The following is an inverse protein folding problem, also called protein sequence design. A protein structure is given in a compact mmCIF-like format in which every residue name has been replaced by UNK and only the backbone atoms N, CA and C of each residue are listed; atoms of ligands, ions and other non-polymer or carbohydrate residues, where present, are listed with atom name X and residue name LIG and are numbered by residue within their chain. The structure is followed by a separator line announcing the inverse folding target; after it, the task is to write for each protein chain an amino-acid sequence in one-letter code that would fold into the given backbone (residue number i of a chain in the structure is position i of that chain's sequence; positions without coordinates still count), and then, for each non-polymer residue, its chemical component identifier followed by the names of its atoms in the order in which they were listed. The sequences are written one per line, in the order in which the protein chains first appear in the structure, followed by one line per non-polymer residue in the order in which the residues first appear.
data_IF_486363589741
#
_entry.id   IF_486363589741
#
_cell.length_a   1.000
_cell.length_b   1.000
_cell.length_c   1.000
_cell.angle_alpha   90.00
_cell.angle_beta   90.00
_cell.angle_gamma   90.00
#
_symmetry.space_group_name_H-M   'P 1'
#
loop_
_entity.id
_entity.type
_entity.pdbx_description
1 polymer ?
#
# COMPACT_ATOMS: atom_id res chain seq x y z
N UNK A 1 2.00 -1.88 -29.94
CA UNK A 1 0.94 -0.92 -29.28
C UNK A 1 0.23 -1.33 -27.90
N UNK A 2 0.43 -0.31 -27.16
CA UNK A 2 -0.30 -0.95 -25.74
C UNK A 2 -1.52 -0.66 -25.82
N UNK A 3 -2.60 -0.19 -26.78
CA UNK A 3 -3.56 0.54 -26.71
C UNK A 3 -4.36 1.02 -26.19
N UNK A 4 -5.52 1.79 -25.85
CA UNK A 4 -6.54 2.24 -25.29
C UNK A 4 -7.35 1.38 -24.33
N UNK A 5 -7.76 2.18 -22.66
CA UNK A 5 -7.01 3.31 -22.83
C UNK A 5 -5.92 3.11 -21.90
N UNK A 6 -4.94 4.24 -21.95
CA UNK A 6 -3.59 4.61 -21.21
C UNK A 6 -3.52 5.87 -20.25
N UNK A 7 -2.64 4.75 -19.34
CA UNK A 7 -2.11 6.03 -18.27
C UNK A 7 -0.76 6.93 -18.65
N UNK A 8 -1.31 8.00 -18.41
CA UNK A 8 0.39 9.20 -18.54
C UNK A 8 0.92 9.06 -17.25
N UNK A 9 1.66 9.02 -16.79
CA UNK A 9 2.49 9.11 -15.42
C UNK A 9 3.86 10.14 -15.74
N UNK A 10 3.95 10.88 -14.66
CA UNK A 10 5.23 11.72 -14.64
C UNK A 10 6.28 10.07 -13.61
N UNK A 11 7.80 10.41 -14.84
CA UNK A 11 8.18 9.61 -14.67
C UNK A 11 9.20 9.71 -13.00
N UNK A 12 9.26 11.58 -12.60
CA UNK A 12 9.89 11.20 -11.23
C UNK A 12 8.24 11.31 -10.16
N UNK A 13 7.39 10.92 -10.63
CA UNK A 13 6.51 11.06 -9.68
C UNK A 13 6.06 10.09 -9.05
N UNK A 14 5.15 9.91 -7.54
CA UNK A 14 4.98 8.89 -6.83
C UNK A 14 3.51 9.28 -6.13
N UNK A 15 2.72 7.96 -5.64
CA UNK A 15 1.64 8.13 -4.74
C UNK A 15 0.95 8.74 -5.59
N UNK A 16 0.47 8.52 -6.56
CA UNK A 16 -0.98 8.73 -7.56
C UNK A 16 -0.41 10.14 -8.11
N UNK A 17 0.36 10.77 -7.96
CA UNK A 17 0.50 12.35 -8.60
C UNK A 17 1.24 12.67 -10.22
N UNK A 18 0.37 13.15 -10.60
CA UNK A 18 1.24 13.77 -11.99
C UNK A 18 0.36 12.08 -12.80
N UNK A 19 -0.57 11.31 -12.35
CA UNK A 19 -1.30 10.78 -13.24
C UNK A 19 -2.65 11.01 -13.89
N UNK A 20 -2.92 10.61 -15.46
CA UNK A 20 -3.57 11.27 -16.41
C UNK A 20 -4.16 10.03 -17.20
N UNK A 21 -5.42 9.51 -17.00
CA UNK A 21 -5.96 8.55 -17.84
C UNK A 21 -6.54 9.08 -19.10
N UNK A 22 -5.97 8.30 -19.91
CA UNK A 22 -6.78 8.78 -21.49
C UNK A 22 -7.05 7.80 -22.43
N UNK A 23 -8.70 7.96 -22.78
CA UNK A 23 -9.58 6.88 -23.15
C UNK A 23 -8.89 7.03 -25.20
N UNK A 24 -8.79 7.93 -25.48
CA UNK A 24 -8.69 7.83 -27.14
C UNK A 24 -7.24 8.28 -27.51
N UNK A 25 -7.10 8.31 -28.67
CA UNK A 25 -6.40 8.68 -29.37
C UNK A 25 -6.46 10.38 -29.35
N UNK A 26 -7.49 10.62 -29.56
CA UNK A 26 -7.92 11.99 -30.34
C UNK A 26 -7.45 12.79 -28.64
N UNK A 27 -7.51 12.72 -27.84
CA UNK A 27 -7.28 13.31 -26.29
C UNK A 27 -5.81 12.90 -25.70
N UNK A 28 -4.55 12.24 -26.60
CA UNK A 28 -3.59 11.78 -26.20
C UNK A 28 -2.29 12.49 -26.09
N UNK A 29 -2.42 13.85 -27.67
CA UNK A 29 -1.01 14.53 -27.54
C UNK A 29 -1.26 15.80 -26.75
N UNK A 30 -2.63 15.88 -26.12
CA UNK A 30 -3.40 17.33 -25.39
C UNK A 30 -2.53 16.84 -23.78
N UNK A 31 -3.16 15.96 -23.54
CA UNK A 31 -3.01 14.85 -22.41
C UNK A 31 -1.68 14.86 -22.27
N UNK A 32 -1.02 14.45 -22.99
CA UNK A 32 0.92 14.46 -23.16
C UNK A 32 1.37 15.77 -22.69
N UNK A 33 1.20 16.85 -23.28
CA UNK A 33 1.74 18.45 -22.75
C UNK A 33 1.39 19.04 -21.83
N UNK A 34 -0.23 18.24 -21.18
CA UNK A 34 -0.33 18.79 -19.71
C UNK A 34 0.15 17.94 -18.87
N UNK A 35 0.52 16.66 -18.99
CA UNK A 35 1.57 15.63 -18.11
C UNK A 35 2.68 16.43 -18.22
N UNK A 36 3.06 16.93 -19.43
CA UNK A 36 4.79 17.03 -19.05
C UNK A 36 5.06 18.62 -18.38
N UNK A 37 3.78 19.36 -18.35
CA UNK A 37 4.07 20.58 -17.78
C UNK A 37 4.08 20.41 -16.19
N UNK A 38 2.88 19.55 -15.83
CA UNK A 38 2.61 19.63 -14.69
C UNK A 38 3.70 18.81 -13.88
N UNK A 39 4.48 18.18 -14.66
CA UNK A 39 5.48 17.21 -14.13
C UNK A 39 6.65 18.28 -13.83
N UNK A 40 7.07 18.91 -14.74
CA UNK A 40 7.91 19.74 -14.85
C UNK A 40 7.74 20.62 -13.83
N UNK A 41 6.57 21.09 -13.72
CA UNK A 41 6.07 22.53 -12.08
C UNK A 41 6.11 21.74 -10.97
N UNK A 42 6.23 20.26 -10.74
CA UNK A 42 5.75 19.44 -9.57
C UNK A 42 7.28 18.49 -9.09
N UNK A 43 7.88 18.19 -10.19
CA UNK A 43 8.89 17.25 -9.88
C UNK A 43 10.45 17.52 -10.57
N UNK A 44 10.33 18.84 -11.31
CA UNK A 44 11.79 19.59 -12.33
C UNK A 44 11.55 18.61 -13.31
N UNK A 45 11.10 17.94 -14.02
CA UNK A 45 11.27 16.66 -15.03
C UNK A 45 10.21 17.31 -15.52
N UNK A 46 10.11 16.94 -17.03
CA UNK A 46 9.28 17.10 -18.36
C UNK A 46 9.23 15.25 -18.39
N UNK A 47 9.89 14.28 -18.20
CA UNK A 47 9.92 13.05 -18.67
C UNK A 47 8.48 12.56 -18.00
N UNK A 48 7.76 11.37 -18.85
CA UNK A 48 6.79 11.09 -18.79
C UNK A 48 6.88 9.69 -18.91
N UNK A 49 5.95 8.80 -18.53
CA UNK A 49 5.81 7.13 -19.00
C UNK A 49 3.96 7.31 -19.66
N UNK A 50 4.22 5.92 -20.46
CA UNK A 50 2.49 5.99 -20.81
C UNK A 50 2.37 4.31 -20.62
N UNK A 51 1.43 4.20 -19.60
CA UNK A 51 0.90 2.98 -19.46
C UNK A 51 -0.24 2.43 -20.08
N UNK A 52 -0.67 0.78 -20.26
CA UNK A 52 -1.64 0.30 -20.17
C UNK A 52 -2.41 0.81 -19.06
N UNK A 53 -3.21 1.68 -19.33
CA UNK A 53 -4.69 1.40 -17.94
C UNK A 53 -5.28 0.36 -17.44
N UNK A 54 -5.66 0.03 -17.15
CA UNK A 54 -6.44 -1.16 -16.26
C UNK A 54 -7.40 -0.61 -15.72
N UNK A 55 -8.66 -0.98 -15.87
CA UNK A 55 -9.81 -0.05 -16.16
C UNK A 55 -9.98 -0.91 -14.58
N UNK A 56 -10.45 0.00 -13.76
CA UNK A 56 -11.66 -0.66 -12.55
C UNK A 56 -10.81 -1.94 -11.72
N UNK A 57 -9.44 -1.94 -11.42
CA UNK A 57 -8.45 -2.76 -10.98
C UNK A 57 -8.67 -2.58 -9.46
N UNK A 58 -7.85 -3.86 -8.94
CA UNK A 58 -7.99 -3.94 -7.25
C UNK A 58 -7.12 -3.45 -7.15
N UNK A 59 -6.11 -2.83 -6.39
CA UNK A 59 -5.10 -2.75 -5.72
C UNK A 59 -5.06 -3.86 -4.68
N UNK A 60 -3.95 -4.70 -5.45
CA UNK A 60 -3.43 -6.02 -4.05
C UNK A 60 -1.80 -5.83 -4.27
N UNK A 61 -1.38 -5.84 -3.09
CA UNK A 61 -0.28 -5.80 -3.08
C UNK A 61 0.22 -7.35 -1.87
N UNK A 62 1.52 -7.16 -2.17
CA UNK A 62 2.04 -8.50 -1.47
C UNK A 62 3.55 -7.86 -0.72
N UNK A 63 3.36 -8.67 1.04
CA UNK A 63 4.41 -8.18 1.86
C UNK A 63 5.19 -9.37 1.28
N UNK A 64 6.41 -9.03 1.28
CA UNK A 64 7.64 -9.79 1.58
C UNK A 64 8.89 -9.46 2.35
N UNK A 65 9.13 -10.41 2.88
CA UNK A 65 10.22 -9.90 4.52
C UNK A 65 11.85 -11.01 3.21
N UNK A 66 13.08 -10.01 3.48
CA UNK A 66 14.03 -11.04 3.35
C UNK A 66 14.93 -10.64 4.42
N UNK A 67 16.17 -11.34 4.40
CA UNK A 67 17.64 -11.16 5.11
C UNK A 67 18.98 -11.02 4.21
N UNK A 68 19.50 -10.89 4.71
CA UNK A 68 20.56 -10.55 4.26
C UNK A 68 21.54 -11.89 3.41
N UNK A 69 21.30 -13.06 4.27
CA UNK A 69 21.39 -14.44 3.25
C UNK A 69 20.87 -15.43 2.15
N UNK A 70 19.99 -14.83 1.75
CA UNK A 70 19.50 -14.91 0.22
C UNK A 70 18.23 -15.37 0.94
N UNK A 71 17.73 -15.35 2.42
CA UNK A 71 16.11 -16.25 2.50
C UNK A 71 14.91 -15.34 2.19
N UNK A 72 13.91 -15.14 1.46
CA UNK A 72 13.09 -14.62 1.18
C UNK A 72 11.61 -15.19 1.19
N UNK A 73 10.62 -14.48 1.90
CA UNK A 73 9.22 -15.07 2.12
C UNK A 73 8.15 -13.97 1.76
N UNK A 74 7.32 -14.33 1.35
CA UNK A 74 5.83 -13.73 1.30
C UNK A 74 4.90 -13.99 2.42
N UNK A 75 4.34 -13.15 2.68
CA UNK A 75 3.41 -12.98 4.32
C UNK A 75 2.34 -13.02 3.87
N UNK A 76 1.48 -13.30 2.74
CA UNK A 76 0.13 -13.25 1.99
C UNK A 76 0.06 -11.68 1.30
N UNK A 77 -1.08 -11.34 1.00
CA UNK A 77 -1.96 -9.98 0.23
C UNK A 77 -2.25 -9.04 1.50
N UNK A 78 -2.56 -7.99 1.05
CA UNK A 78 -3.44 -7.23 1.27
C UNK A 78 -4.11 -6.85 0.17
N UNK A 79 -5.36 -6.32 0.32
CA UNK A 79 -6.69 -5.29 -0.62
C UNK A 79 -6.91 -3.96 -0.10
N UNK A 80 -5.79 -3.03 -0.80
CA UNK A 80 -6.12 -1.56 -1.07
C UNK A 80 -6.80 -0.70 -1.78
N UNK A 81 -7.91 -1.39 -2.39
CA UNK A 81 -8.37 -0.88 -3.24
C UNK A 81 -9.42 0.37 -3.10
N UNK A 82 -9.57 0.35 -1.84
CA UNK A 82 -10.70 1.51 -1.10
C UNK A 82 -9.27 2.47 -1.18
N UNK A 83 -9.73 3.92 -2.01
CA UNK A 83 -8.90 4.84 -1.85
C UNK A 83 -9.75 6.03 -2.10
N UNK A 84 -8.78 7.47 -1.47
CA UNK A 84 -9.19 8.35 -1.81
C UNK A 84 -8.29 8.89 -2.89
N UNK A 85 -8.61 9.94 -3.73
CA UNK A 85 -7.36 10.39 -4.54
C UNK A 85 -6.19 9.70 -4.51
N UNK A 86 -6.09 8.49 -5.08
CA UNK A 86 -5.11 7.42 -4.90
C UNK A 86 -4.65 7.12 -3.26
N UNK A 87 -5.02 7.89 -2.44
CA UNK A 87 -4.72 7.68 -1.10
C UNK A 87 -5.68 6.36 -0.63
N UNK A 88 -4.74 5.60 -0.35
CA UNK A 88 -5.39 4.03 0.52
C UNK A 88 -5.85 4.44 2.23
N UNK A 89 -6.98 4.10 2.73
CA UNK A 89 -8.11 4.60 3.16
C UNK A 89 -8.73 3.63 4.26
N UNK A 90 -8.98 2.63 3.55
CA UNK A 90 -9.01 1.26 4.14
C UNK A 90 -8.30 0.06 3.77
N UNK A 91 -7.91 -0.79 4.39
CA UNK A 91 -7.26 -2.35 3.98
C UNK A 91 -7.08 -3.05 4.89
N UNK A 92 -7.36 -4.06 3.86
CA UNK A 92 -7.51 -5.53 4.63
C UNK A 92 -6.86 -6.77 3.90
N UNK A 93 -6.90 -7.69 4.85
CA UNK A 93 -6.27 -8.91 4.52
C UNK A 93 -6.63 -10.13 5.13
N UNK A 94 -7.00 -11.09 4.90
CA UNK A 94 -6.70 -11.93 3.13
C UNK A 94 -7.51 -11.22 2.06
N UNK A 95 -6.65 -10.73 1.20
CA UNK A 95 -7.74 -9.84 -0.42
C UNK A 95 -9.28 -10.47 -0.24
N UNK A 96 -10.79 -10.31 -0.54
CA UNK A 96 -11.79 -11.13 -0.82
C UNK A 96 -12.21 -11.93 -1.61
N UNK A 97 -11.76 -11.94 -2.83
CA UNK A 97 -11.33 -12.29 -3.95
C UNK A 97 -9.93 -13.26 -4.25
N UNK A 98 -9.53 -13.55 -3.35
CA UNK A 98 -7.60 -14.53 -3.10
C UNK A 98 -8.32 -15.57 -3.56
N UNK A 99 -8.03 -16.47 -4.14
CA UNK A 99 -7.53 -17.55 -4.16
C UNK A 99 -6.21 -18.45 -3.82
N UNK A 100 -5.89 -19.63 -3.37
CA UNK A 100 -5.06 -19.90 -2.89
C UNK A 100 -3.93 -19.93 -4.49
N UNK A 101 -4.18 -20.38 -5.46
CA UNK A 101 -3.28 -20.44 -6.45
C UNK A 101 -3.21 -18.92 -6.87
N UNK A 102 -3.53 -18.09 -7.05
CA UNK A 102 -3.59 -16.93 -7.58
C UNK A 102 -2.36 -16.24 -6.41
N UNK A 103 -3.05 -16.51 -4.99
CA UNK A 103 -2.12 -16.06 -4.15
C UNK A 103 -0.33 -16.25 -4.37
N UNK A 104 -0.25 -17.32 -4.63
CA UNK A 104 0.92 -18.23 -4.74
C UNK A 104 1.82 -17.67 -6.01
N UNK A 105 1.04 -17.40 -7.05
CA UNK A 105 1.94 -16.85 -8.21
C UNK A 105 1.90 -15.34 -8.08
N UNK A 106 1.41 -14.56 -7.42
CA UNK A 106 1.49 -13.47 -6.98
C UNK A 106 2.61 -13.63 -6.26
N UNK A 107 2.70 -14.00 -4.86
CA UNK A 107 3.97 -14.23 -4.11
C UNK A 107 5.07 -14.55 -4.54
N UNK A 108 5.10 -15.98 -5.57
CA UNK A 108 6.21 -16.39 -6.34
C UNK A 108 6.84 -14.88 -7.34
N UNK A 109 6.13 -14.10 -7.93
CA UNK A 109 6.43 -13.32 -8.73
C UNK A 109 7.21 -11.78 -7.56
N UNK A 110 6.57 -11.61 -6.74
CA UNK A 110 6.79 -10.94 -5.40
C UNK A 110 8.28 -11.10 -4.70
N UNK A 111 8.83 -12.35 -4.39
CA UNK A 111 9.97 -13.15 -3.77
C UNK A 111 10.98 -12.92 -5.06
N UNK A 112 10.31 -13.23 -6.44
CA UNK A 112 11.55 -12.99 -7.49
C UNK A 112 11.93 -11.49 -7.83
N UNK A 113 10.96 -10.78 -7.72
CA UNK A 113 11.65 -9.22 -7.84
C UNK A 113 12.62 -9.13 -6.52
N UNK A 114 12.05 -9.65 -4.93
CA UNK A 114 12.86 -8.86 -3.92
C UNK A 114 14.38 -9.74 -4.07
N UNK A 115 13.99 -10.96 -4.64
CA UNK A 115 15.38 -11.77 -5.11
C UNK A 115 15.93 -10.72 -6.16
N UNK A 116 15.76 -10.64 -7.33
CA UNK A 116 16.52 -10.15 -8.28
C UNK A 116 17.23 -8.94 -7.87
N UNK A 117 16.47 -7.91 -6.98
CA UNK A 117 16.87 -6.69 -6.50
C UNK A 117 17.81 -7.03 -5.38
N UNK A 118 18.68 -8.10 -4.84
CA UNK A 118 19.22 -8.37 -2.94
C UNK A 118 18.24 -7.90 -1.83
N UNK A 119 16.87 -7.49 -2.52
CA UNK A 119 16.04 -6.95 -1.69
C UNK A 119 16.38 -7.59 -0.14
N UNK A 120 16.39 -6.73 1.34
CA UNK A 120 16.35 -6.91 2.81
C UNK A 120 15.82 -6.57 3.39
N UNK A 121 14.84 -6.85 4.43
CA UNK A 121 13.70 -6.21 5.11
C UNK A 121 12.62 -6.10 4.68
N UNK A 122 11.63 -5.58 5.24
CA UNK A 122 10.50 -5.50 4.84
C UNK A 122 9.45 -4.55 3.55
N UNK A 123 9.35 -5.28 2.60
CA UNK A 123 9.23 -4.57 1.21
C UNK A 123 7.81 -4.81 0.87
N UNK A 124 7.28 -4.65 0.06
CA UNK A 124 5.58 -4.82 -0.43
C UNK A 124 5.93 -4.34 -2.37
N UNK A 125 5.33 -5.67 -2.47
CA UNK A 125 5.50 -5.36 -3.87
C UNK A 125 3.85 -5.37 -4.57
N UNK A 126 3.53 -4.30 -4.88
CA UNK A 126 2.27 -3.56 -5.36
C UNK A 126 1.51 -4.33 -6.92
N UNK A 127 0.32 -4.59 -7.04
CA UNK A 127 0.07 -5.25 -8.02
C UNK A 127 -1.52 -4.66 -8.35
N UNK A 128 -1.67 -4.04 -9.88
CA UNK A 128 -2.80 -4.09 -10.25
C UNK A 128 -4.08 -5.59 -11.05
N UNK A 129 -4.60 -6.11 -10.13
CA UNK A 129 -5.74 -7.20 -10.62
C UNK A 129 -6.89 -6.96 -11.17
N UNK A 130 -6.88 -7.38 -12.10
CA UNK A 130 -8.38 -6.93 -12.91
C UNK A 130 -9.28 -8.25 -12.81
N UNK A 131 -10.76 -7.33 -13.29
CA UNK A 131 -11.69 -8.92 -12.62
C UNK A 131 -11.22 -10.33 -13.93
N UNK A 132 -10.29 -10.33 -14.33
CA UNK A 132 -10.10 -11.83 -15.15
C UNK A 132 -9.11 -12.75 -14.22
N UNK A 133 -8.57 -12.12 -13.25
CA UNK A 133 -7.74 -12.81 -12.15
C UNK A 133 -6.03 -12.65 -13.12
N UNK A 134 -6.12 -11.43 -13.56
CA UNK A 134 -4.95 -10.96 -14.45
C UNK A 134 -3.86 -9.86 -13.48
N UNK A 135 -2.72 -9.98 -13.28
CA UNK A 135 -2.12 -9.15 -12.19
C UNK A 135 -0.95 -8.59 -13.19
N UNK A 136 -0.68 -7.15 -13.04
CA UNK A 136 0.28 -6.37 -13.44
C UNK A 136 0.73 -5.50 -12.28
N UNK A 137 2.11 -5.75 -12.43
CA UNK A 137 3.34 -4.74 -11.33
C UNK A 137 3.10 -3.66 -11.70
N UNK A 138 2.81 -3.06 -10.46
CA UNK A 138 2.64 -1.42 -10.17
C UNK A 138 4.24 -0.98 -9.79
N UNK A 139 4.45 -1.58 -8.66
CA UNK A 139 5.57 -0.65 -8.09
C UNK A 139 6.43 -1.45 -6.64
N UNK A 140 7.20 -1.60 -6.20
CA UNK A 140 7.84 -1.81 -5.05
C UNK A 140 8.23 -1.30 -3.92
N UNK A 141 7.47 -1.21 -3.01
CA UNK A 141 8.11 -0.01 -1.63
C UNK A 141 8.85 -0.55 -0.85
N UNK A 142 10.37 -0.62 -0.86
CA UNK A 142 11.57 -0.63 -0.16
C UNK A 142 11.57 0.05 1.31
N UNK A 143 10.20 -0.60 1.74
CA UNK A 143 9.88 -0.04 3.73
C UNK A 143 9.13 -0.29 4.07
N UNK A 144 8.90 -0.80 5.28
CA UNK A 144 7.54 -1.04 5.90
C UNK A 144 6.25 -0.29 5.53
N UNK A 145 4.91 -0.73 5.10
CA UNK A 145 3.96 0.62 4.83
C UNK A 145 3.03 0.72 6.39
N UNK A 146 2.28 1.43 6.18
CA UNK A 146 1.28 1.99 7.07
C UNK A 146 0.39 0.83 7.75
N UNK A 147 0.16 0.22 6.44
CA UNK A 147 -1.05 -1.07 6.74
C UNK A 147 -0.66 -2.58 6.93
N UNK A 148 0.60 -2.36 7.59
CA UNK A 148 1.38 -3.54 7.96
C UNK A 148 0.64 -4.86 9.18
N UNK A 149 -0.10 -3.87 10.19
CA UNK A 149 -0.83 -4.48 10.80
C UNK A 149 -2.29 -5.12 10.53
N UNK A 150 -2.65 -5.40 9.17
CA UNK A 150 -3.50 -6.26 8.71
C UNK A 150 -2.63 -7.51 8.54
N UNK A 151 -1.50 -7.52 8.13
CA UNK A 151 -0.29 -9.09 7.88
C UNK A 151 -0.19 -9.21 9.02
N UNK A 152 0.74 -8.63 10.24
CA UNK A 152 1.19 -8.98 11.16
C UNK A 152 -0.44 -9.60 11.74
N UNK A 153 -1.91 -9.46 12.15
CA UNK A 153 -2.87 -9.87 12.73
C UNK A 153 -3.29 -10.91 12.33
N UNK A 154 -2.80 -11.83 10.82
CA UNK A 154 -3.86 -12.68 9.84
C UNK A 154 -2.39 -13.24 9.80
N UNK A 155 -1.23 -13.17 10.32
CA UNK A 155 -0.54 -14.54 10.10
C UNK A 155 0.49 -14.11 11.64
N UNK A 156 0.48 -13.68 12.34
CA UNK A 156 1.07 -13.80 14.01
C UNK A 156 1.91 -12.86 14.00
N UNK A 157 2.93 -12.77 13.01
CA UNK A 157 4.21 -12.13 12.77
C UNK A 157 4.31 -10.88 13.42
N UNK A 158 5.36 -10.41 14.22
CA UNK A 158 6.03 -8.83 14.31
C UNK A 158 6.87 -8.60 13.17
N UNK A 159 6.66 -7.52 12.24
CA UNK A 159 7.24 -7.22 10.97
C UNK A 159 8.16 -6.23 11.83
N UNK A 160 8.04 -5.60 12.64
CA UNK A 160 9.02 -4.41 13.25
C UNK A 160 10.47 -5.30 13.88
N UNK A 161 10.08 -6.25 14.83
CA UNK A 161 10.83 -7.03 15.58
C UNK A 161 11.56 -8.10 14.25
N UNK A 162 10.81 -8.25 13.73
CA UNK A 162 11.47 -9.17 12.37
C UNK A 162 12.75 -8.14 11.25
N UNK A 163 12.37 -6.62 11.14
CA UNK A 163 13.16 -5.66 10.64
C UNK A 163 14.69 -5.49 11.60
N UNK A 164 13.97 -5.67 13.16
CA UNK A 164 15.29 -5.36 13.74
C UNK A 164 16.10 -6.03 13.85
N UNK A 165 16.02 -7.55 14.03
CA UNK A 165 16.54 -8.88 13.73
C UNK A 165 17.22 -8.55 12.38
N UNK A 166 16.60 -8.35 11.35
CA UNK A 166 17.65 -8.56 9.85
C UNK A 166 18.41 -7.33 9.74
N UNK A 167 18.18 -6.18 10.69
CA UNK A 167 19.41 -5.34 10.75
C UNK A 167 20.11 -5.58 11.76
N UNK A 168 20.15 -6.70 12.49
CA UNK A 168 21.18 -6.81 13.60
C UNK A 168 21.75 -8.32 12.66
N UNK A 169 21.70 -8.43 11.28
CA UNK A 169 22.63 -9.22 10.72
C UNK A 169 21.90 -10.94 11.40
N UNK A 170 20.42 -10.90 11.58
CA UNK A 170 20.16 -12.23 11.61
C UNK A 170 19.70 -12.88 10.59
N UNK A 171 19.73 -14.06 10.26
CA UNK A 171 18.93 -14.99 9.39
C UNK A 171 17.42 -14.72 9.60
N UNK A 172 16.44 -15.18 8.81
CA UNK A 172 15.20 -15.36 8.89
C UNK A 172 15.05 -16.61 9.51
N UNK A 173 14.25 -16.56 10.60
CA UNK A 173 13.99 -18.25 11.30
C UNK A 173 13.09 -19.44 10.61
N UNK A 174 12.07 -18.13 9.97
CA UNK A 174 10.85 -18.75 9.05
C UNK A 174 10.94 -19.01 7.67
N UNK A 175 10.58 -19.84 6.93
CA UNK A 175 10.36 -20.79 5.99
C UNK A 175 8.78 -20.51 5.39
N UNK A 176 8.69 -20.39 3.81
CA UNK A 176 7.43 -20.09 3.14
C UNK A 176 6.12 -21.13 3.95
N UNK A 177 6.54 -22.47 3.86
CA UNK A 177 5.57 -24.00 4.37
C UNK A 177 5.63 -23.22 6.59
N UNK A 178 6.09 -22.00 7.17
CA UNK A 178 5.90 -21.86 8.03
C UNK A 178 5.07 -20.98 8.46
N UNK A 179 4.13 -20.23 7.05
CA UNK A 179 3.41 -18.92 7.08
C UNK A 179 2.29 -19.65 6.93
N UNK A 180 1.30 -19.32 8.22
CA UNK A 180 -0.14 -19.60 8.28
C UNK A 180 -0.91 -18.05 8.16
N UNK A 181 -1.86 -17.95 7.46
CA UNK A 181 -2.69 -17.17 7.48
C UNK A 181 -3.91 -17.37 7.92
N UNK A 182 -4.44 -16.56 9.19
CA UNK A 182 -5.45 -17.35 10.15
C UNK A 182 -6.65 -15.75 10.37
N UNK A 183 -8.12 -16.00 10.11
CA UNK A 183 -8.96 -14.71 10.41
C UNK A 183 -8.76 -13.93 8.99
N UNK A 184 -9.13 -13.16 9.69
CA UNK A 184 -9.22 -11.56 8.42
C UNK A 184 -9.40 -10.75 9.01
N UNK A 185 -8.34 -9.18 8.88
CA UNK A 185 -8.59 -8.31 9.61
C UNK A 185 -8.53 -7.15 8.40
N UNK A 186 -8.92 -5.97 9.12
CA UNK A 186 -9.53 -4.82 8.16
C UNK A 186 -9.04 -3.61 9.12
N UNK A 187 -7.97 -2.85 8.45
CA UNK A 187 -7.44 -1.27 9.18
C UNK A 187 -8.25 -0.22 7.95
N UNK A 188 -8.17 0.70 9.30
CA UNK A 188 -8.81 2.06 8.48
C UNK A 188 -8.23 3.07 9.02
N UNK A 189 -7.90 4.15 8.42
CA UNK A 189 -6.57 5.28 8.66
C UNK A 189 -7.62 6.28 9.55
N UNK A 190 -7.29 6.88 10.07
CA UNK A 190 -8.31 7.95 11.03
C UNK A 190 -7.49 9.16 10.77
N UNK A 191 -8.24 10.04 9.52
CA UNK A 191 -7.27 11.48 9.76
C UNK A 191 -8.06 12.41 10.21
N UNK A 192 -7.67 13.73 10.46
CA UNK A 192 -7.64 15.20 10.66
C UNK A 192 -8.15 16.02 10.08
N UNK A 193 -9.00 15.60 9.41
CA UNK A 193 -9.87 16.49 8.12
C UNK A 193 -11.24 16.42 7.95
N UNK A 194 -11.73 17.52 7.46
CA UNK A 194 -12.95 17.83 7.31
C UNK A 194 -14.09 17.49 6.49
N UNK A 195 -14.73 16.00 6.23
CA UNK A 195 -15.51 15.69 5.49
C UNK A 195 -16.28 16.62 4.07
N UNK A 196 -16.82 17.76 5.00
CA UNK A 196 -17.49 18.49 4.35
C UNK A 196 -17.25 19.50 3.79
N UNK A 197 -15.93 20.18 4.17
CA UNK A 197 -15.48 20.84 3.28
C UNK A 197 -14.34 20.17 2.29
N UNK A 198 -14.71 19.63 1.82
CA UNK A 198 -13.56 18.69 0.50
C UNK A 198 -12.08 17.98 1.15
N UNK A 199 -12.59 17.41 2.36
CA UNK A 199 -11.40 16.77 3.75
C UNK A 199 -10.03 18.14 3.64
N UNK A 200 -10.66 18.88 3.34
CA UNK A 200 -9.31 19.96 4.46
C UNK A 200 -8.84 19.65 5.65
N UNK A 201 -7.38 20.02 5.76
CA UNK A 201 -6.97 19.64 7.29
C UNK A 201 -8.07 20.44 8.00
N UNK A 202 -7.86 19.77 8.80
CA UNK A 202 -8.43 19.70 10.45
C UNK A 202 -7.26 20.03 11.43
N UNK A 203 -7.31 21.44 11.95
CA UNK A 203 -5.81 21.81 13.01
C UNK A 203 -6.61 22.02 14.06
N UNK A 204 -6.24 21.99 15.25
CA UNK A 204 -6.39 22.15 16.38
C UNK A 204 -6.19 21.41 17.83
N UNK A 205 -6.24 21.39 18.68
CA UNK A 205 -5.93 20.83 19.67
C UNK A 205 -6.89 19.20 20.15
N UNK A 206 -6.44 18.51 20.42
CA UNK A 206 -7.30 17.08 20.54
C UNK A 206 -7.77 17.10 22.18
N UNK A 207 -8.91 17.70 21.87
CA UNK A 207 -9.50 17.87 23.95
C UNK A 207 -9.72 16.40 24.20
N UNK A 208 -9.89 15.52 23.28
CA UNK A 208 -10.27 14.22 24.37
C UNK A 208 -9.75 13.06 22.96
N UNK A 209 -9.06 11.84 23.57
CA UNK A 209 -8.85 10.38 22.91
C UNK A 209 -9.18 9.61 23.94
N UNK A 210 -9.70 8.63 23.48
CA UNK A 210 -9.75 7.67 24.19
C UNK A 210 -10.15 6.40 23.14
N UNK A 211 -9.21 5.35 23.48
CA UNK A 211 -9.06 4.06 22.50
C UNK A 211 -10.07 3.09 23.28
N UNK A 212 -10.66 2.32 22.39
CA UNK A 212 -11.28 1.38 22.67
C UNK A 212 -11.09 0.18 22.95
N UNK A 213 -11.40 -0.07 24.04
CA UNK A 213 -10.80 -1.47 24.42
C UNK A 213 -11.71 -2.91 24.53
N UNK A 214 -11.49 -3.26 23.34
CA UNK A 214 -12.48 -4.38 22.83
C UNK A 214 -11.61 -5.25 22.44
N UNK A 215 -11.68 -6.44 22.35
CA UNK A 215 -11.18 -7.48 22.32
C UNK A 215 -10.96 -8.06 20.10
N UNK A 216 -9.65 -7.78 19.66
CA UNK A 216 -10.16 -8.03 18.12
C UNK A 216 -9.89 -6.68 17.76
N UNK A 217 -9.49 -5.52 18.95
CA UNK A 217 -8.90 -4.51 17.84
C UNK A 217 -8.34 -4.12 18.67
N UNK A 218 -7.19 -3.14 17.65
CA UNK A 218 -5.76 -3.19 17.81
C UNK A 218 -5.88 -1.60 17.27
N UNK A 219 -5.25 -0.47 17.93
CA UNK A 219 -5.34 0.73 17.62
C UNK A 219 -3.56 1.11 18.10
N UNK A 220 -3.24 1.57 16.76
CA UNK A 220 -1.87 2.31 16.39
C UNK A 220 -1.75 3.69 16.21
N UNK A 221 -2.14 4.90 17.62
CA UNK A 221 -1.87 6.07 17.74
C UNK A 221 -1.13 6.88 17.49
N UNK A 222 -0.79 8.01 16.54
CA UNK A 222 0.20 8.82 17.00
C UNK A 222 0.06 10.25 17.71
N UNK A 223 -1.31 10.24 18.35
CA UNK A 223 -1.89 11.20 18.52
C UNK A 223 -1.88 10.91 20.77
N UNK A 224 -2.20 11.77 21.42
CA UNK A 224 -2.48 11.91 22.37
C UNK A 224 -3.33 13.08 23.05
N UNK A 225 -4.32 13.03 24.12
CA UNK A 225 -5.26 13.75 24.62
C UNK A 225 -3.95 15.40 24.40
N UNK A 226 -4.61 16.58 24.40
CA UNK A 226 -4.56 17.60 24.24
C UNK A 226 -2.95 18.17 23.63
N UNK A 227 -2.75 17.05 22.78
CA UNK A 227 -1.77 17.36 21.74
C UNK A 227 -2.45 18.48 20.43
N UNK A 228 -1.73 19.23 19.82
CA UNK A 228 -2.14 20.00 19.08
C UNK A 228 -1.84 19.57 17.38
N UNK A 229 -2.65 19.21 17.01
CA UNK A 229 -3.06 19.26 15.32
C UNK A 229 -2.51 20.40 14.63
N UNK A 230 -1.55 19.82 13.54
CA UNK A 230 -0.59 21.14 13.11
C UNK A 230 -0.69 21.00 11.53
N UNK A 231 -0.72 22.03 10.56
CA UNK A 231 -0.55 21.90 9.53
C UNK A 231 0.86 21.59 8.85
N UNK A 232 1.71 21.46 9.04
CA UNK A 232 3.15 21.19 8.80
C UNK A 232 3.46 19.41 8.40
N UNK A 233 2.53 18.48 8.94
CA UNK A 233 2.53 17.05 8.82
C UNK A 233 1.79 16.16 8.55
N UNK A 234 1.53 15.24 7.86
CA UNK A 234 -0.10 14.45 7.19
C UNK A 234 -0.93 14.01 8.51
N UNK A 235 -2.06 14.54 8.27
CA UNK A 235 -3.07 14.58 8.76
C UNK A 235 -3.26 13.18 9.46
N UNK A 236 -3.04 12.09 9.34
CA UNK A 236 -3.35 10.90 10.03
C UNK A 236 -2.96 10.99 11.31
N UNK A 237 -4.35 10.82 12.46
CA UNK A 237 -3.86 10.13 13.68
C UNK A 237 -4.07 9.15 14.09
N UNK A 238 -4.57 8.28 13.65
CA UNK A 238 -4.26 6.96 14.37
C UNK A 238 -5.02 5.45 13.16
N UNK A 239 -3.97 4.13 13.38
CA UNK A 239 -4.37 3.09 12.47
C UNK A 239 -5.59 2.46 13.50
N UNK A 240 -6.85 1.87 13.17
CA UNK A 240 -7.60 1.43 13.83
C UNK A 240 -7.98 0.04 13.23
N UNK A 241 -7.43 -1.15 13.62
CA UNK A 241 -7.74 -1.98 12.61
C UNK A 241 -8.69 -3.02 13.95
N UNK A 242 -9.19 -3.73 13.00
CA UNK A 242 -10.19 -5.36 13.85
C UNK A 242 -9.71 -6.28 12.71
N UNK A 243 -9.61 -7.60 14.14
CA UNK A 243 -9.37 -8.88 13.30
C UNK A 243 -10.60 -9.93 13.88
N UNK A 244 -11.02 -10.56 13.40
CA UNK A 244 -11.92 -11.44 13.55
C UNK A 244 -11.92 -12.98 12.60
N UNK A 245 -12.32 -14.33 12.65
CA UNK A 245 -12.22 -15.01 12.38
C UNK A 245 -12.69 -15.11 10.58
N UNK A 246 -13.65 -14.40 10.56
CA UNK A 246 -14.21 -14.06 9.12
C UNK A 246 -14.13 -12.54 8.94
N UNK A 247 -14.50 -11.84 7.89
CA UNK A 247 -15.03 -10.73 7.25
C UNK A 247 -15.75 -10.46 7.73
#
# INVERSE_FOLDING_TARGET
DIGFPVMIKAAAGGGGRGMRLVKSKYELSESIKIAMSESQSTFGSSEIIIEKAIVAPRHVEIQVFSDNFGNCVYLGERDCSVQRKHQKIIEEAPCPVMTNDLRNKMGEVAVSVAKKIKYSGAGTVEFLLDSEDRFYFLEMNTRLQVEHPVTELISGLDLVAMQLSVADQQELKITQEDIVLDGHAIEVRLYAEDPENDFSPSIGRVELWKEPKIDGIRVDPGIKKGQTITPYYDGMLAKIIAKAETR
#
